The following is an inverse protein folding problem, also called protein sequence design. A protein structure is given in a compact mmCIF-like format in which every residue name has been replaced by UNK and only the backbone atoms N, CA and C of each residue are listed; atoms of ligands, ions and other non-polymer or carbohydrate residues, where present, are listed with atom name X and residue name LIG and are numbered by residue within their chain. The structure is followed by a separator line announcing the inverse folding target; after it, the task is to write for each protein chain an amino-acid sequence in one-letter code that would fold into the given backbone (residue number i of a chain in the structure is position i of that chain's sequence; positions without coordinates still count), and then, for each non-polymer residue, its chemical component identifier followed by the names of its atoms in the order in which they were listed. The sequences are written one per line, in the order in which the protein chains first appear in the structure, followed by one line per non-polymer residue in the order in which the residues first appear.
data_IF_624761169611
#
_entry.id   IF_624761169611
#
_cell.length_a   1.000
_cell.length_b   1.000
_cell.length_c   1.000
_cell.angle_alpha   90.00
_cell.angle_beta   90.00
_cell.angle_gamma   90.00
#
_symmetry.space_group_name_H-M   'P 1'
#
loop_
_entity.id
_entity.type
_entity.pdbx_description
1 polymer ?
#
# COMPACT_ATOMS: atom_id res chain seq x y z
N UNK A 1 3.01 -15.84 21.41
CA UNK A 1 2.95 -14.33 21.12
C UNK A 1 2.01 -13.89 20.14
N UNK A 2 1.14 -12.50 19.90
CA UNK A 2 0.05 -12.34 19.40
C UNK A 2 0.84 -12.24 17.62
N UNK A 3 0.19 -13.10 16.60
CA UNK A 3 0.31 -13.10 15.21
C UNK A 3 0.32 -11.58 14.62
N UNK A 4 1.74 -10.60 14.39
CA UNK A 4 0.92 -9.54 13.48
C UNK A 4 0.61 -9.80 12.17
N UNK A 5 -0.56 -9.15 12.17
CA UNK A 5 -1.31 -9.13 10.62
C UNK A 5 -0.35 -7.88 9.88
N UNK A 6 -0.39 -8.00 8.55
CA UNK A 6 0.30 -6.58 7.86
C UNK A 6 -0.64 -6.53 6.67
N UNK A 7 -1.25 -5.24 6.56
CA UNK A 7 -1.82 -5.21 5.47
C UNK A 7 -1.04 -4.47 4.29
N UNK A 8 -1.57 -5.89 3.11
CA UNK A 8 -0.72 -5.00 1.66
C UNK A 8 -1.65 -4.46 0.92
N UNK A 9 -1.44 -3.46 0.28
CA UNK A 9 -2.31 -3.20 -0.53
C UNK A 9 -1.58 -2.96 -1.95
N UNK A 10 -1.95 -3.29 -3.21
CA UNK A 10 -0.83 -3.53 -4.79
C UNK A 10 -1.50 -2.11 -5.19
N UNK A 11 -0.91 -2.11 -6.68
CA UNK A 11 -0.87 -0.81 -6.98
C UNK A 11 -2.27 -1.10 -7.81
N UNK A 12 -3.13 -0.14 -8.01
CA UNK A 12 -4.66 -0.30 -8.75
C UNK A 12 -3.69 -0.47 -10.20
N UNK A 13 -4.33 -0.95 -11.60
CA UNK A 13 -3.93 -1.73 -12.56
C UNK A 13 -3.98 -0.41 -13.41
N UNK A 14 -4.74 0.97 -13.30
CA UNK A 14 -5.39 1.57 -13.63
C UNK A 14 -3.73 3.19 -14.18
N UNK A 15 -3.01 2.20 -12.66
CA UNK A 15 -1.40 3.34 -12.70
C UNK A 15 -0.42 3.00 -13.36
N UNK A 16 -0.77 1.66 -13.59
CA UNK A 16 0.26 1.01 -14.49
C UNK A 16 -0.11 -0.01 -15.53
N UNK A 17 -0.77 0.45 -16.79
CA UNK A 17 -1.33 -0.65 -17.86
C UNK A 17 -0.12 -1.51 -18.42
N UNK A 18 1.30 -0.75 -18.70
CA UNK A 18 1.92 -1.40 -19.30
C UNK A 18 2.85 -2.54 -18.55
N UNK A 19 2.66 -2.09 -16.95
CA UNK A 19 3.74 -3.32 -15.91
C UNK A 19 2.65 -3.78 -15.21
N UNK A 20 1.31 -3.91 -15.66
CA UNK A 20 0.79 -5.18 -14.61
C UNK A 20 1.00 -6.28 -14.08
N UNK A 21 1.56 -6.98 -15.12
CA UNK A 21 2.44 -8.04 -14.30
C UNK A 21 3.45 -8.12 -13.81
N UNK A 22 4.39 -6.91 -13.64
CA UNK A 22 5.82 -6.92 -13.22
C UNK A 22 5.29 -6.11 -11.74
N UNK A 23 4.23 -5.44 -11.49
CA UNK A 23 3.81 -4.75 -10.08
C UNK A 23 3.05 -5.80 -9.47
N UNK A 24 2.67 -7.17 -10.15
CA UNK A 24 1.89 -7.95 -9.30
C UNK A 24 3.03 -8.81 -8.84
N UNK A 25 3.92 -9.52 -9.31
CA UNK A 25 4.84 -10.17 -9.82
C UNK A 25 5.93 -10.05 -7.80
N UNK A 26 6.37 -8.80 -8.40
CA UNK A 26 6.90 -7.93 -6.78
C UNK A 26 5.91 -8.06 -5.79
N UNK A 27 4.58 -7.17 -5.81
CA UNK A 27 3.68 -7.72 -4.93
C UNK A 27 3.45 -8.72 -4.35
N UNK A 28 2.85 -9.89 -5.17
CA UNK A 28 2.84 -11.47 -4.81
C UNK A 28 4.19 -12.12 -3.92
N UNK A 29 5.43 -11.35 -4.32
CA UNK A 29 7.09 -11.79 -3.77
C UNK A 29 7.12 -11.35 -2.36
N UNK A 30 6.66 -10.04 -2.13
CA UNK A 30 6.80 -9.45 -1.24
C UNK A 30 5.57 -9.98 -0.02
N UNK A 31 5.07 -10.63 -0.11
CA UNK A 31 3.51 -10.91 0.14
C UNK A 31 3.86 -12.40 1.10
N UNK A 32 4.51 -13.49 0.20
CA UNK A 32 5.09 -14.99 0.35
C UNK A 32 6.14 -14.65 1.17
N UNK A 33 7.07 -13.74 1.06
CA UNK A 33 8.34 -13.57 1.99
C UNK A 33 7.80 -13.13 3.69
N UNK A 34 6.60 -12.24 3.99
CA UNK A 34 6.25 -12.04 4.60
C UNK A 34 5.48 -12.98 5.57
N UNK A 35 4.91 -14.35 4.80
CA UNK A 35 3.81 -15.17 5.52
C UNK A 35 4.78 -16.45 5.71
N UNK A 36 6.56 -16.21 4.69
CA UNK A 36 7.12 -17.16 5.36
C UNK A 36 7.79 -17.31 6.58
N UNK A 37 8.18 -15.81 6.71
CA UNK A 37 8.81 -14.90 7.96
C UNK A 37 7.57 -15.12 9.17
N UNK A 38 6.29 -15.41 9.24
CA UNK A 38 5.41 -15.78 9.95
C UNK A 38 4.05 -14.77 10.28
N UNK A 39 4.60 -13.84 9.69
CA UNK A 39 3.16 -12.65 9.54
C UNK A 39 1.94 -13.19 8.86
N UNK A 40 0.68 -12.77 9.15
CA UNK A 40 -0.47 -12.42 8.41
C UNK A 40 -0.55 -11.29 7.84
N UNK A 41 -0.72 -11.86 6.23
CA UNK A 41 -0.81 -10.77 5.00
C UNK A 41 -2.14 -10.56 4.45
N UNK A 42 -2.66 -9.31 5.31
CA UNK A 42 -4.25 -9.35 4.67
C UNK A 42 -4.50 -8.22 3.37
N UNK A 43 -4.85 -8.60 2.59
CA UNK A 43 -4.59 -7.73 1.12
C UNK A 43 -5.42 -6.98 0.62
N UNK A 44 -5.92 -6.13 0.57
CA UNK A 44 -6.95 -4.63 0.42
C UNK A 44 -6.59 -4.00 -1.00
N UNK A 45 -7.81 -4.50 -1.83
CA UNK A 45 -7.65 -3.06 -2.70
C UNK A 45 -7.31 -1.72 -2.49
N UNK A 46 -7.17 -0.43 -3.06
CA UNK A 46 -7.06 0.76 -2.99
C UNK A 46 -8.72 0.74 -2.58
N UNK A 47 -9.96 0.32 -3.65
CA UNK A 47 -10.96 1.08 -2.98
C UNK A 47 -11.64 0.04 -1.61
N UNK A 48 -11.16 -0.72 -1.32
CA UNK A 48 -11.47 -1.49 -0.28
C UNK A 48 -10.77 -0.98 0.99
N UNK A 49 -9.42 -0.72 0.57
CA UNK A 49 -8.60 0.37 1.57
C UNK A 49 -9.65 1.65 2.03
N UNK A 50 -10.08 2.14 0.98
CA UNK A 50 -10.90 3.73 1.25
C UNK A 50 -12.13 3.44 2.23
N UNK A 51 -12.76 2.19 1.54
CA UNK A 51 -14.11 1.88 2.06
C UNK A 51 -14.54 1.52 3.55
N UNK A 52 -13.04 0.00 3.86
CA UNK A 52 -13.52 -0.41 4.84
C UNK A 52 -12.27 0.47 6.31
N UNK A 53 -13.09 0.54 7.73
CA UNK A 53 -12.29 0.47 8.85
C UNK A 53 -10.47 -0.29 8.79
N UNK A 54 -9.70 0.22 8.72
CA UNK A 54 -8.37 -1.14 9.32
C UNK A 54 -8.64 -1.27 10.80
N UNK A 55 -8.21 -2.30 10.96
CA UNK A 55 -7.94 -2.94 12.35
C UNK A 55 -6.55 -3.03 12.64
N UNK A 56 -6.02 -3.78 11.74
CA UNK A 56 -4.54 -3.30 11.55
C UNK A 56 -3.56 -2.47 11.78
N UNK A 57 -2.43 -2.66 12.19
CA UNK A 57 -1.32 -1.25 12.77
C UNK A 57 -0.37 -1.49 11.96
N UNK A 58 -0.32 -1.81 10.76
CA UNK A 58 0.91 -1.94 9.97
C UNK A 58 0.32 -2.46 8.55
N UNK A 59 0.88 -1.08 7.50
CA UNK A 59 0.79 -1.47 5.90
C UNK A 59 1.89 -1.43 5.09
N UNK A 60 2.10 -2.67 4.18
CA UNK A 60 2.97 -2.19 2.66
C UNK A 60 1.95 -1.92 1.70
N UNK A 61 2.46 -0.88 1.09
CA UNK A 61 1.94 -0.67 -0.34
C UNK A 61 2.76 -0.09 -1.67
N UNK A 62 2.03 -0.33 -2.88
CA UNK A 62 2.12 0.08 -4.21
C UNK A 62 1.04 0.96 -4.54
N UNK A 63 0.22 1.75 -3.59
CA UNK A 63 -0.96 2.47 -3.98
C UNK A 63 -0.42 3.66 -4.14
N UNK A 64 -1.28 3.90 -5.69
CA UNK A 64 -0.94 5.85 -6.08
C UNK A 64 -1.98 6.54 -6.16
N UNK A 65 -3.76 6.23 -5.71
CA UNK A 65 -4.63 7.36 -6.30
C UNK A 65 -4.51 8.21 -4.76
N UNK A 66 -4.44 9.23 -5.46
CA UNK A 66 -4.42 10.60 -4.32
C UNK A 66 -5.54 10.45 -3.20
N UNK A 67 -7.00 9.81 -3.33
CA UNK A 67 -7.32 9.64 -2.04
C UNK A 67 -6.92 8.69 -1.47
N UNK A 68 -6.57 7.88 -2.18
CA UNK A 68 -5.54 6.58 -1.15
C UNK A 68 -4.35 7.23 -0.75
N UNK A 69 -3.57 7.61 -1.11
CA UNK A 69 -2.31 8.37 -0.69
C UNK A 69 -2.70 9.38 0.81
N UNK A 70 -3.66 10.26 0.41
CA UNK A 70 -4.34 11.13 1.68
C UNK A 70 -4.54 10.50 2.72
N UNK A 71 -5.40 9.19 2.51
CA UNK A 71 -5.98 8.25 3.96
C UNK A 71 -4.51 7.31 4.00
N UNK A 72 -3.70 7.54 3.69
CA UNK A 72 -2.53 6.32 4.35
C UNK A 72 -1.95 7.58 5.28
N UNK A 73 -1.93 8.77 4.33
CA UNK A 73 -1.00 9.56 5.41
C UNK A 73 -2.02 9.83 6.56
N UNK A 74 -3.43 10.19 6.72
CA UNK A 74 -4.38 10.04 8.16
C UNK A 74 -4.19 8.46 8.83
N UNK A 75 -3.37 7.65 8.66
CA UNK A 75 -3.33 6.66 9.22
C UNK A 75 -1.96 6.22 9.81
N UNK A 76 -1.06 7.22 9.22
CA UNK A 76 0.31 7.39 9.73
C UNK A 76 0.11 8.45 10.74
N UNK A 77 -0.43 9.24 10.30
CA UNK A 77 -0.91 10.68 11.74
C UNK A 77 -1.51 9.87 13.13
N UNK A 78 -2.70 8.71 12.57
CA UNK A 78 -2.83 8.09 13.92
C UNK A 78 -2.09 7.00 14.58
N UNK A 79 -0.99 6.87 14.55
CA UNK A 79 -0.35 6.61 14.93
C UNK A 79 0.03 5.04 14.30
N UNK A 80 -0.24 4.63 12.76
CA UNK A 80 -0.51 3.15 12.59
C UNK A 80 1.51 3.50 11.26
N UNK A 81 1.88 2.34 10.99
CA UNK A 81 3.20 2.11 10.80
C UNK A 81 2.97 1.49 9.33
N UNK A 82 3.25 2.65 8.70
CA UNK A 82 3.97 2.24 6.66
C UNK A 82 4.98 2.20 6.67
N UNK A 83 4.96 1.42 5.84
CA UNK A 83 6.52 0.86 5.03
C UNK A 83 7.14 1.82 3.90
N UNK A 84 6.04 2.35 3.19
CA UNK A 84 5.97 3.15 2.06
C UNK A 84 5.11 4.24 2.44
N UNK A 85 5.80 5.18 3.22
CA UNK A 85 5.33 6.39 3.74
C UNK A 85 4.20 7.08 1.90
N UNK A 86 3.74 7.65 2.86
CA UNK A 86 1.99 8.41 2.62
C UNK A 86 2.69 9.72 2.15
N UNK A 87 3.64 10.43 2.57
CA UNK A 87 3.96 12.07 2.32
C UNK A 87 5.11 11.58 1.46
N UNK A 88 6.04 10.28 1.34
CA UNK A 88 6.96 9.81 0.79
C UNK A 88 6.29 9.65 -0.35
N UNK A 89 5.27 9.20 -0.99
CA UNK A 89 4.59 8.69 -2.25
C UNK A 89 4.00 9.95 -2.85
N UNK A 90 3.53 10.98 -2.13
CA UNK A 90 2.96 12.03 -2.49
C UNK A 90 4.07 12.89 -2.75
N UNK A 91 5.35 13.10 -2.33
CA UNK A 91 6.38 13.93 -2.37
C UNK A 91 7.05 13.63 -3.71
N UNK A 92 6.93 12.03 -4.31
CA UNK A 92 7.57 11.82 -5.23
C UNK A 92 6.64 11.58 -6.92
N UNK A 93 5.71 12.44 -6.69
CA UNK A 93 5.06 12.73 -8.27
C UNK A 93 5.83 14.40 -8.52
N UNK A 94 6.43 13.39 -10.08
CA UNK A 94 6.38 14.41 -10.92
C UNK A 94 5.86 15.62 -11.26
N UNK A 95 5.53 16.89 -10.90
CA UNK A 95 4.52 17.90 -11.80
C UNK A 95 4.99 17.80 -13.12
N UNK A 96 3.69 18.38 -13.44
CA UNK A 96 3.90 18.64 -14.68
C UNK A 96 4.82 19.76 -15.57
N UNK A 97 5.53 19.14 -16.07
CA UNK A 97 6.77 20.48 -16.13
C UNK A 97 6.26 21.50 -17.17
N UNK A 98 5.45 21.38 -18.35
CA UNK A 98 4.79 21.97 -19.46
C UNK A 98 3.52 21.99 -19.08
N UNK A 99 2.76 23.23 -19.63
CA UNK A 99 1.43 23.92 -19.28
C UNK A 99 0.84 23.63 -20.85
#
# INVERSE_FOLDING_TARGET
MKQITIVGIPRNTLFSPNHIGNDAAIFSAVTNLLQEAGFKVNVYTEQEFLTRPLQEKVIFTMLRSEQAVRRLQQFEDGGGITINSGRGIENCTRERMTT
#
